data_IF_429458347472
#
_entry.id   IF_429458347472
#
_cell.length_a   1.000
_cell.length_b   1.000
_cell.length_c   1.000
_cell.angle_alpha   90.00
_cell.angle_beta   90.00
_cell.angle_gamma   90.00
#
_symmetry.space_group_name_H-M   'P 1'
#
loop_
_entity.id
_entity.type
_entity.pdbx_description
1 polymer ?
#
# COMPACT_ATOMS: atom_id res chain seq x y z
N UNK A 1 1.38 19.79 -14.45
CA UNK A 1 2.47 20.18 -13.34
C UNK A 1 2.62 21.56 -13.44
N UNK A 2 2.87 22.80 -13.01
CA UNK A 2 3.53 24.16 -13.76
C UNK A 2 5.12 24.32 -14.11
N UNK A 3 5.77 22.54 -13.74
CA UNK A 3 7.32 22.98 -14.47
C UNK A 3 8.20 23.71 -12.91
N UNK A 4 7.32 24.56 -12.45
CA UNK A 4 8.61 24.87 -10.82
C UNK A 4 8.79 24.10 -9.98
N UNK A 5 10.28 24.06 -9.49
CA UNK A 5 10.79 22.98 -8.83
C UNK A 5 10.94 23.76 -7.59
N UNK A 6 10.52 23.60 -6.02
CA UNK A 6 10.26 24.48 -4.97
C UNK A 6 10.95 23.24 -3.39
N UNK A 7 10.49 21.90 -4.15
CA UNK A 7 10.22 21.09 -3.08
C UNK A 7 10.69 19.36 -3.57
N UNK A 8 11.82 19.06 -2.81
CA UNK A 8 12.17 18.16 -2.80
C UNK A 8 11.84 16.61 -2.60
N UNK A 9 10.79 16.45 -1.62
CA UNK A 9 10.41 15.06 -1.13
C UNK A 9 9.65 14.29 -2.28
N UNK A 10 9.64 12.99 -1.96
CA UNK A 10 10.25 12.41 -0.83
C UNK A 10 11.55 12.01 -0.65
N UNK A 11 12.62 12.25 -2.11
CA UNK A 11 13.98 12.03 -2.07
C UNK A 11 14.17 12.81 -3.06
N UNK A 12 15.61 13.72 -2.74
CA UNK A 12 16.27 14.06 -4.02
C UNK A 12 16.20 15.59 -4.29
N UNK A 13 16.83 16.15 -5.47
CA UNK A 13 15.77 17.24 -6.14
C UNK A 13 14.71 17.86 -6.18
N UNK A 14 14.50 19.41 -5.93
CA UNK A 14 13.21 19.68 -6.27
C UNK A 14 12.97 19.53 -7.13
N UNK A 15 11.56 19.28 -7.28
CA UNK A 15 10.54 18.50 -8.82
C UNK A 15 9.23 19.29 -8.82
N UNK A 16 8.91 20.03 -7.46
CA UNK A 16 7.40 20.17 -7.81
C UNK A 16 7.57 22.07 -6.90
N UNK A 17 6.45 22.90 -7.11
CA UNK A 17 6.24 23.33 -6.41
C UNK A 17 5.49 23.15 -5.24
N UNK A 18 5.05 24.09 -4.51
CA UNK A 18 4.24 23.61 -3.24
C UNK A 18 2.66 23.05 -3.79
N UNK A 19 2.41 24.14 -4.31
CA UNK A 19 1.02 24.16 -5.28
C UNK A 19 0.71 22.44 -5.92
N UNK A 20 1.86 22.25 -6.86
CA UNK A 20 1.60 20.89 -7.46
C UNK A 20 1.97 19.76 -6.56
N UNK A 21 2.56 20.01 -5.64
CA UNK A 21 3.16 18.80 -4.71
C UNK A 21 1.73 18.46 -3.79
N UNK A 22 0.97 19.59 -3.34
CA UNK A 22 -0.54 19.45 -2.78
C UNK A 22 -0.78 19.08 -3.77
N UNK A 23 -1.56 19.55 -4.70
CA UNK A 23 -1.82 18.57 -5.73
C UNK A 23 -1.77 17.36 -5.79
N UNK A 24 -0.61 16.82 -5.98
CA UNK A 24 -0.37 15.37 -6.21
C UNK A 24 -0.92 14.81 -4.73
N UNK A 25 -0.41 15.14 -3.76
CA UNK A 25 -0.96 14.44 -2.15
C UNK A 25 -2.62 14.60 -2.34
N UNK A 26 -3.27 15.07 -2.85
CA UNK A 26 -4.76 15.27 -2.71
C UNK A 26 -5.25 13.66 -3.34
N UNK A 27 -4.96 13.43 -4.59
CA UNK A 27 -4.87 12.89 -6.03
C UNK A 27 -4.37 11.52 -5.45
N UNK A 28 -3.34 11.17 -4.99
CA UNK A 28 -3.20 10.31 -4.37
C UNK A 28 -3.77 9.67 -3.55
N UNK A 29 -4.04 10.74 -2.19
CA UNK A 29 -5.42 10.41 -0.81
C UNK A 29 -6.29 10.01 -1.47
N UNK A 30 -7.19 10.25 -2.28
CA UNK A 30 -8.14 9.88 -3.36
C UNK A 30 -7.88 8.34 -3.83
N UNK A 31 -6.59 8.01 -4.67
CA UNK A 31 -6.76 6.94 -4.82
C UNK A 31 -6.21 5.90 -3.65
N UNK A 32 -6.08 6.57 -2.21
CA UNK A 32 -5.47 5.40 -1.37
C UNK A 32 -6.64 5.25 -0.86
N UNK A 33 -8.16 5.50 -0.77
CA UNK A 33 -9.05 5.50 -0.42
C UNK A 33 -9.80 4.04 -1.38
N UNK A 34 -9.47 3.72 -2.30
CA UNK A 34 -9.79 2.39 -3.71
C UNK A 34 -9.56 1.94 -2.81
N UNK A 35 -8.33 1.33 -1.77
CA UNK A 35 -8.06 -0.12 -1.01
C UNK A 35 -8.26 0.17 0.10
N UNK A 36 -8.62 -0.94 0.29
CA UNK A 36 -9.26 -1.63 1.97
C UNK A 36 -8.45 -2.58 2.56
N UNK A 37 -7.97 -2.34 3.66
CA UNK A 37 -7.41 -3.56 4.43
C UNK A 37 -8.42 -4.45 5.45
N UNK A 38 -8.95 -5.09 4.74
CA UNK A 38 -10.21 -6.15 6.19
C UNK A 38 -8.80 -6.85 7.26
N UNK A 39 -9.12 -6.61 8.25
CA UNK A 39 -8.33 -7.80 9.27
C UNK A 39 -9.63 -9.42 9.54
N UNK A 40 -8.37 -10.11 9.09
CA UNK A 40 -9.26 -11.71 9.06
C UNK A 40 -8.72 -12.17 10.43
N UNK A 41 -7.70 -11.86 10.76
CA UNK A 41 -7.27 -12.75 12.20
C UNK A 41 -6.36 -11.34 13.17
N UNK A 42 -7.00 -12.10 14.64
CA UNK A 42 -6.11 -10.83 15.22
C UNK A 42 -6.03 -11.84 16.80
N UNK A 43 -4.71 -12.13 16.93
CA UNK A 43 -3.79 -12.24 18.09
C UNK A 43 -3.12 -11.23 18.77
N UNK A 44 -2.88 -11.37 20.02
CA UNK A 44 -1.69 -10.53 20.66
C UNK A 44 -0.62 -10.21 19.74
N UNK A 45 0.00 -10.87 19.15
CA UNK A 45 1.32 -10.41 18.68
C UNK A 45 1.16 -10.78 17.35
N UNK A 46 0.43 -10.66 16.27
CA UNK A 46 0.11 -11.40 15.26
C UNK A 46 -1.26 -11.02 14.65
N UNK A 47 -1.72 -10.46 13.16
CA UNK A 47 -2.60 -9.91 12.75
C UNK A 47 -2.63 -10.32 10.84
N UNK A 48 -3.75 -10.68 10.44
CA UNK A 48 -3.57 -11.23 9.30
C UNK A 48 -4.67 -10.34 8.52
N UNK A 49 -4.63 -9.34 7.86
CA UNK A 49 -5.24 -8.85 6.80
C UNK A 49 -5.44 -9.42 4.90
N UNK A 50 -6.59 -9.00 4.14
CA UNK A 50 -7.11 -9.27 3.07
C UNK A 50 -6.90 -7.86 2.41
N UNK A 51 -6.46 -7.91 1.63
CA UNK A 51 -6.48 -6.22 0.70
C UNK A 51 -6.67 -5.66 -0.21
N UNK A 52 -7.93 -5.71 -0.25
CA UNK A 52 -9.26 -5.36 -1.26
C UNK A 52 -8.88 -3.46 -2.04
N UNK A 53 -8.95 -3.97 -3.39
CA UNK A 53 -9.55 -2.96 -4.17
C UNK A 53 -10.92 -2.55 -4.54
N UNK A 54 -11.38 -1.09 -4.83
CA UNK A 54 -13.11 -0.46 -4.97
C UNK A 54 -13.50 -1.36 -6.53
N UNK A 55 -12.35 -1.79 -7.36
CA UNK A 55 -12.49 -1.93 -8.75
C UNK A 55 -12.91 -4.07 -8.67
N UNK A 56 -11.91 -4.42 -7.89
CA UNK A 56 -12.00 -5.88 -7.58
C UNK A 56 -13.19 -6.33 -6.87
N UNK A 57 -13.74 -7.40 -6.73
CA UNK A 57 -14.83 -8.18 -6.07
C UNK A 57 -13.81 -9.57 -5.04
N UNK A 58 -12.80 -10.17 -5.09
CA UNK A 58 -12.05 -10.85 -4.36
C UNK A 58 -10.93 -9.87 -4.28
N UNK A 59 -10.25 -10.35 -3.36
CA UNK A 59 -8.89 -9.86 -2.05
C UNK A 59 -8.32 -9.58 -3.63
N UNK A 60 -7.12 -8.67 -3.92
CA UNK A 60 -5.86 -8.41 -4.54
C UNK A 60 -4.52 -8.78 -3.44
N UNK A 61 -4.49 -8.96 -2.25
CA UNK A 61 -3.71 -9.53 -1.55
C UNK A 61 -3.62 -10.04 -0.01
N UNK A 62 -2.39 -9.82 0.29
CA UNK A 62 -2.58 -10.14 2.28
C UNK A 62 -1.50 -9.62 2.46
N UNK A 63 -1.74 -9.47 3.90
CA UNK A 63 -0.77 -8.81 4.62
C UNK A 63 -0.54 -9.66 5.91
N UNK A 64 0.71 -10.20 6.42
CA UNK A 64 1.15 -10.31 7.92
C UNK A 64 1.81 -9.83 8.43
N UNK A 65 1.19 -9.46 10.09
CA UNK A 65 2.00 -8.96 10.71
C UNK A 65 2.13 -9.63 11.64
N UNK A 66 3.60 -9.71 12.36
CA UNK A 66 3.66 -10.00 13.19
C UNK A 66 4.70 -9.03 13.96
N UNK A 67 4.67 -9.02 15.30
CA UNK A 67 5.50 -8.22 16.42
C UNK A 67 6.17 -9.68 17.31
N UNK A 68 7.07 -9.06 17.33
CA UNK A 68 8.50 -9.54 18.02
C UNK A 68 8.29 -8.93 19.54
N UNK A 69 7.76 -7.98 20.02
CA UNK A 69 7.94 -7.25 21.24
C UNK A 69 8.75 -6.10 21.05
N UNK A 70 9.75 -5.97 19.73
CA UNK A 70 10.32 -4.87 19.40
C UNK A 70 10.15 -3.90 18.28
N UNK A 71 10.12 -5.14 17.36
CA UNK A 71 9.87 -4.37 15.87
C UNK A 71 8.60 -4.93 15.19
N UNK A 72 7.94 -4.47 14.37
CA UNK A 72 7.06 -4.70 13.14
C UNK A 72 7.42 -5.60 12.08
N UNK A 73 7.14 -6.99 11.95
CA UNK A 73 7.15 -7.50 10.40
C UNK A 73 5.93 -7.91 9.89
N UNK A 74 6.28 -7.34 8.65
CA UNK A 74 5.12 -7.59 7.78
C UNK A 74 5.59 -8.45 6.11
N UNK A 75 4.55 -8.96 6.17
CA UNK A 75 4.74 -9.98 4.86
C UNK A 75 3.72 -9.35 3.75
N UNK A 76 4.18 -8.56 2.58
CA UNK A 76 2.63 -8.37 1.73
C UNK A 76 2.70 -9.42 0.69
N UNK A 77 1.64 -10.30 0.26
CA UNK A 77 2.02 -11.24 -1.14
C UNK A 77 0.40 -10.52 -1.60
N UNK A 78 1.48 -9.80 -2.45
CA UNK A 78 0.52 -9.32 -3.67
C UNK A 78 -0.15 -10.43 -4.86
N UNK A 79 -0.98 -10.24 -4.89
CA UNK A 79 -2.05 -11.42 -5.94
C UNK A 79 -1.88 -10.92 -7.78
N UNK A 80 -1.88 -11.83 -8.52
CA UNK A 80 -2.09 -10.98 -9.93
C UNK A 80 -3.35 -11.15 -10.89
N UNK A 81 -4.11 -10.85 -9.87
CA UNK A 81 -5.40 -10.41 -10.41
C UNK A 81 -5.53 -8.99 -10.58
N UNK A 82 -4.89 -8.12 -9.98
CA UNK A 82 -4.85 -6.62 -10.23
C UNK A 82 -3.36 -5.78 -10.62
N UNK A 83 -3.63 -5.13 -11.20
CA UNK A 83 -2.46 -4.28 -12.24
C UNK A 83 -1.48 -3.42 -11.65
N UNK A 84 -0.77 -4.04 -10.80
CA UNK A 84 -0.18 -3.94 -9.26
C UNK A 84 1.00 -2.42 -10.28
N UNK A 85 1.44 -3.10 -11.32
CA UNK A 85 2.60 -2.00 -12.24
C UNK A 85 2.08 -0.54 -12.84
N UNK A 86 0.55 -0.84 -13.14
CA UNK A 86 -0.05 0.50 -13.85
C UNK A 86 0.09 0.91 -13.15
N UNK A 87 0.05 2.27 -13.84
CA UNK A 87 -0.01 3.82 -13.12
C UNK A 87 -1.18 4.10 -11.95
N UNK A 88 -1.16 4.43 -11.00
CA UNK A 88 -2.39 4.51 -10.17
C UNK A 88 -3.17 5.55 -10.15
N UNK A 89 -2.61 7.15 -10.85
CA UNK A 89 -3.69 8.07 -11.55
C UNK A 89 -3.10 8.27 -12.61
N UNK A 90 -3.46 9.36 -13.35
CA UNK A 90 -2.76 10.26 -14.66
C UNK A 90 -2.77 11.80 -14.17
N UNK A 91 -1.87 12.30 -13.53
CA UNK A 91 -1.36 13.52 -13.60
C UNK A 91 -0.64 14.55 -14.43
N UNK A 92 -1.39 14.79 -15.61
CA UNK A 92 -0.61 15.55 -16.52
C UNK A 92 0.72 16.30 -16.25
N UNK A 93 1.96 15.60 -16.52
CA UNK A 93 2.79 16.35 -16.15
C UNK A 93 3.45 16.19 -14.94
N UNK A 94 3.78 15.23 -14.20
CA UNK A 94 3.92 14.92 -13.19
C UNK A 94 5.43 13.92 -13.59
N UNK A 95 6.15 14.41 -13.15
CA UNK A 95 7.70 14.24 -13.34
C UNK A 95 7.76 12.67 -13.06
N UNK A 96 7.26 11.67 -11.69
CA UNK A 96 7.27 10.59 -11.19
C UNK A 96 6.20 9.66 -11.12
N UNK A 97 5.29 10.20 -11.27
CA UNK A 97 4.21 9.03 -11.13
C UNK A 97 3.84 8.18 -9.93
N UNK A 98 3.62 7.24 -9.70
CA UNK A 98 3.38 6.05 -8.74
C UNK A 98 2.28 5.23 -9.16
N UNK A 99 2.66 4.00 -9.27
CA UNK A 99 2.31 2.30 -9.27
C UNK A 99 0.82 2.09 -8.35
N UNK A 100 0.47 1.18 -8.37
CA UNK A 100 -0.54 1.32 -7.29
C UNK A 100 -0.03 0.18 -6.23
N UNK A 101 1.37 -0.26 -6.66
CA UNK A 101 1.85 -1.12 -6.00
C UNK A 101 2.60 -0.09 -4.85
N UNK A 102 3.14 1.27 -4.99
CA UNK A 102 3.92 2.00 -4.14
C UNK A 102 2.64 2.61 -3.21
N UNK A 103 1.15 3.07 -3.73
CA UNK A 103 0.21 3.40 -3.09
C UNK A 103 0.22 2.87 -1.85
N UNK A 104 0.27 1.54 -2.57
CA UNK A 104 -0.13 0.29 -1.32
C UNK A 104 0.80 0.81 0.15
N UNK A 105 1.67 0.83 -0.41
CA UNK A 105 2.61 0.67 1.15
C UNK A 105 2.59 1.78 1.82
N UNK A 106 2.15 2.82 1.36
CA UNK A 106 1.37 3.96 2.28
C UNK A 106 0.35 3.76 2.97
N UNK A 107 -0.92 3.08 2.33
CA UNK A 107 -2.15 2.60 3.42
C UNK A 107 -1.36 1.26 3.84
N UNK A 108 -0.65 0.45 3.76
CA UNK A 108 -0.47 0.05 4.96
C UNK A 108 0.40 0.48 6.29
N UNK A 109 1.42 1.57 5.77
CA UNK A 109 1.97 2.42 7.08
C UNK A 109 0.51 2.98 7.56
N UNK A 110 -0.53 3.63 7.40
CA UNK A 110 -1.18 4.23 7.81
C UNK A 110 -2.29 3.22 8.78
N UNK A 111 -2.97 2.46 8.10
CA UNK A 111 -3.94 1.37 8.29
C UNK A 111 -3.42 0.70 9.20
N UNK A 112 -1.86 -0.08 8.83
CA UNK A 112 -1.95 -1.26 10.08
C UNK A 112 -0.54 -0.91 10.69
N UNK A 113 0.38 0.11 10.14
CA UNK A 113 1.87 0.10 10.99
C UNK A 113 1.58 1.44 12.28
N UNK A 114 0.80 2.58 11.69
CA UNK A 114 0.40 3.02 12.65
C UNK A 114 -0.21 3.00 14.42
N UNK A 115 -1.27 2.04 13.55
CA UNK A 115 -2.37 1.51 14.72
C UNK A 115 -1.52 0.62 15.73
N UNK A 116 -0.07 -0.30 15.15
CA UNK A 116 0.21 -0.88 15.68
C UNK A 116 1.71 -0.23 16.90
N UNK A 117 1.05 1.32 16.74
CA UNK A 117 2.85 2.18 17.08
C UNK A 117 3.57 3.24 16.66
N UNK A 118 3.10 3.13 14.98
CA UNK A 118 4.53 3.41 14.44
C UNK A 118 5.59 3.42 14.59
N UNK A 119 6.20 2.02 15.43
CA UNK A 119 7.88 1.77 15.77
C UNK A 119 8.42 2.04 14.45
N UNK A 120 10.07 0.78 14.85
CA UNK A 120 10.27 0.39 13.96
C UNK A 120 9.84 -1.12 13.20
N UNK A 121 9.44 -0.87 11.85
CA UNK A 121 9.26 -1.52 10.83
C UNK A 121 9.55 -2.39 9.49
N UNK A 122 9.74 -3.24 9.34
CA UNK A 122 10.04 -4.09 8.18
C UNK A 122 8.74 -4.95 6.81
N UNK A 123 8.83 -4.53 5.93
CA UNK A 123 8.21 -4.60 5.05
C UNK A 123 8.71 -5.57 3.71
N UNK A 124 8.23 -6.74 3.74
CA UNK A 124 8.68 -7.47 2.41
C UNK A 124 7.32 -7.84 1.88
N UNK A 125 7.38 -7.44 0.29
CA UNK A 125 6.49 -7.51 -0.81
C UNK A 125 6.60 -8.54 -1.84
N UNK A 126 5.91 -9.76 -1.83
CA UNK A 126 5.91 -10.65 -2.50
C UNK A 126 4.84 -10.67 -3.57
N UNK A 127 5.15 -10.83 -5.16
CA UNK A 127 4.38 -11.46 -6.20
C UNK A 127 3.52 -12.84 -5.98
N UNK A 128 2.31 -13.20 -5.75
CA UNK A 128 2.65 -14.32 -6.11
C UNK A 128 1.85 -15.03 -7.40
N UNK A 129 2.59 -15.94 -7.81
CA UNK A 129 2.11 -16.46 -9.20
C UNK A 129 0.81 -17.05 -9.28
N UNK A 130 0.06 -17.36 -7.51
CA UNK A 130 -1.30 -18.18 -7.59
C UNK A 130 -2.57 -17.06 -7.17
N UNK A 131 -3.24 -17.20 -8.03
CA UNK A 131 -4.53 -16.30 -7.15
C UNK A 131 -4.59 -16.75 -5.84
N UNK A 132 -5.38 -15.86 -5.07
CA UNK A 132 -6.05 -16.11 -3.62
C UNK A 132 -6.25 -17.09 -3.38
N UNK A 133 -5.68 -17.75 -2.11
CA UNK A 133 -5.83 -19.58 -2.16
C UNK A 133 -7.25 -19.66 -2.18
N UNK A 134 -7.82 -21.05 -2.86
CA UNK A 134 -9.49 -21.07 -3.22
C UNK A 134 -9.34 -21.55 -1.03
N UNK A 135 -11.10 -21.20 -0.72
CA UNK A 135 -11.24 -20.94 0.61
C UNK A 135 -10.66 -22.41 1.36
N UNK A 136 -10.12 -22.28 2.03
CA UNK A 136 -9.51 -23.66 2.80
C UNK A 136 -11.12 -24.59 3.67
N UNK A 137 -11.31 -25.06 3.11
CA UNK A 137 -12.43 -25.48 3.94
C UNK A 137 -12.65 -26.44 5.00
N UNK A 138 -10.96 -26.21 5.89
CA UNK A 138 -10.73 -27.00 6.87
C UNK A 138 -10.66 -28.23 6.85
N UNK A 139 -10.36 -29.72 5.76
CA UNK A 139 -10.77 -30.84 5.83
C UNK A 139 -9.08 -31.14 6.05
N UNK A 140 -8.45 -31.73 6.84
CA UNK A 140 -7.35 -32.37 7.95
C UNK A 140 -8.16 -33.79 7.66
#
# INVERSE_FOLDING_TARGET
MCGAKEVSEPRGEERYCRDCWDKKIAVEEVVARDFALKRYIRAHSAEKYLVYHSTQKRPIGQIIVVDDGYDLFLTMTIYPNFAWDDPAYHLEGDPEGRTFAELLVDVVATEVIEPWGGGKWHLEVFRSTAAEPEDWNGEM
#
